data_IF_904872122595
#
_entry.id   IF_904872122595
#
_cell.length_a   1.000
_cell.length_b   1.000
_cell.length_c   1.000
_cell.angle_alpha   90.00
_cell.angle_beta   90.00
_cell.angle_gamma   90.00
#
_symmetry.space_group_name_H-M   'P 1'
#
loop_
_entity.id
_entity.type
_entity.pdbx_description
1 polymer ?
#
# COMPACT_ATOMS: atom_id res chain seq x y z
N UNK A 1 -59.20 0.56 15.34
CA UNK A 1 -58.59 0.56 13.85
C UNK A 1 -57.53 1.14 14.02
N UNK A 2 -57.57 2.71 14.08
CA UNK A 2 -56.68 3.42 14.07
C UNK A 2 -55.15 3.27 15.06
N UNK A 3 -55.34 2.74 16.32
CA UNK A 3 -54.42 2.50 17.17
C UNK A 3 -53.53 0.94 16.51
N UNK A 4 -54.37 0.28 15.95
CA UNK A 4 -53.83 -0.78 15.79
C UNK A 4 -52.87 -0.44 14.32
N UNK A 5 -52.97 0.29 13.51
CA UNK A 5 -52.61 0.75 12.75
C UNK A 5 -51.05 1.66 12.87
N UNK A 6 -51.31 2.21 13.88
CA UNK A 6 -50.22 2.77 14.33
C UNK A 6 -49.10 2.03 15.11
N UNK A 7 -49.83 0.95 16.55
CA UNK A 7 -48.69 0.21 16.78
C UNK A 7 -48.20 -0.87 15.58
N UNK A 8 -48.93 -1.34 15.03
CA UNK A 8 -48.33 -2.02 13.49
C UNK A 8 -47.44 -1.17 12.84
N UNK A 9 -47.61 0.09 12.39
CA UNK A 9 -46.03 0.94 12.19
C UNK A 9 -45.04 0.91 12.89
N UNK A 10 -45.42 1.68 14.24
CA UNK A 10 -44.21 1.40 15.19
C UNK A 10 -43.67 -0.44 15.45
N UNK A 11 -44.11 -0.95 15.24
CA UNK A 11 -43.38 -2.27 15.44
C UNK A 11 -42.54 -3.02 13.97
N UNK A 12 -43.52 -1.96 12.77
CA UNK A 12 -42.61 -2.65 11.60
C UNK A 12 -41.30 -1.83 11.38
N UNK A 13 -41.43 -0.27 12.12
CA UNK A 13 -40.49 0.53 12.30
C UNK A 13 -39.03 0.03 13.09
N UNK A 14 -39.35 -0.63 14.32
CA UNK A 14 -38.46 -1.34 15.40
C UNK A 14 -38.00 -2.34 14.73
N UNK A 15 -38.97 -3.19 14.48
CA UNK A 15 -38.25 -4.20 13.17
C UNK A 15 -36.99 -4.30 12.27
N UNK A 16 -37.24 -3.20 11.30
CA UNK A 16 -36.74 -2.66 10.21
C UNK A 16 -35.44 -2.63 10.98
N UNK A 17 -35.56 -1.43 12.26
CA UNK A 17 -33.96 -0.79 12.64
C UNK A 17 -33.14 -2.08 13.17
N UNK A 18 -33.88 -3.20 14.02
CA UNK A 18 -33.43 -4.37 14.42
C UNK A 18 -33.00 -5.11 13.45
N UNK A 19 -33.81 -5.17 12.38
CA UNK A 19 -32.55 -6.47 11.13
C UNK A 19 -32.05 -5.48 10.27
N UNK A 20 -31.55 -4.30 10.29
CA UNK A 20 -30.75 -3.44 9.45
C UNK A 20 -29.55 -3.03 10.32
N UNK A 21 -29.92 -3.09 11.72
CA UNK A 21 -28.47 -3.22 12.60
C UNK A 21 -27.76 -4.78 12.64
N UNK A 22 -28.34 -5.34 12.10
CA UNK A 22 -27.80 -6.85 11.68
C UNK A 22 -27.17 -7.01 10.97
N UNK A 23 -27.15 -6.19 10.06
CA UNK A 23 -25.81 -5.79 8.54
C UNK A 23 -24.82 -5.43 9.13
N UNK A 24 -23.68 -7.06 8.15
CA UNK A 24 -22.45 -6.85 8.81
C UNK A 24 -21.94 -5.72 7.29
N UNK A 25 -21.13 -4.35 8.61
CA UNK A 25 -20.58 -3.33 8.15
C UNK A 25 -19.21 -3.93 7.29
N UNK A 26 -18.52 -4.86 7.77
CA UNK A 26 -17.57 -5.53 8.05
C UNK A 26 -17.60 -6.30 6.85
N UNK A 27 -16.84 -6.53 5.82
CA UNK A 27 -17.12 -7.71 4.72
C UNK A 27 -16.37 -8.78 5.09
N UNK A 28 -14.90 -8.50 5.35
CA UNK A 28 -13.91 -9.45 5.95
C UNK A 28 -12.79 -8.43 6.75
N UNK A 29 -12.20 -9.59 7.41
CA UNK A 29 -10.88 -8.62 8.39
C UNK A 29 -9.41 -9.49 7.95
N UNK A 30 -9.07 -8.40 7.45
CA UNK A 30 -7.67 -8.90 6.73
C UNK A 30 -6.36 -8.30 7.49
N UNK A 31 -4.99 -9.16 7.85
CA UNK A 31 -4.06 -8.45 8.23
C UNK A 31 -3.03 -8.21 7.18
N UNK A 32 -1.57 -7.40 7.73
CA UNK A 32 -0.92 -7.58 7.07
C UNK A 32 -0.01 -8.40 6.16
N UNK A 33 0.03 -9.99 7.05
CA UNK A 33 0.15 -11.18 6.96
C UNK A 33 -0.60 -11.44 5.50
N UNK A 34 -1.55 -10.90 5.05
CA UNK A 34 -2.39 -11.86 4.38
C UNK A 34 -2.58 -10.86 3.28
N UNK A 35 -2.45 -9.55 3.57
CA UNK A 35 -2.61 -8.33 1.97
C UNK A 35 -1.51 -7.39 2.53
N UNK A 36 -0.79 -7.05 1.53
CA UNK A 36 0.03 -6.34 1.35
C UNK A 36 -0.24 -5.28 0.20
N UNK A 37 0.67 -4.02 0.02
CA UNK A 37 0.36 -2.53 -0.63
C UNK A 37 1.06 -3.47 -1.75
N UNK A 38 1.00 -2.54 -2.88
CA UNK A 38 1.80 -3.06 -4.36
C UNK A 38 3.31 -2.39 -4.49
N UNK A 39 3.61 -2.84 -3.16
CA UNK A 39 5.35 -2.12 -3.24
C UNK A 39 6.09 -3.47 -3.16
N UNK A 40 6.95 -3.63 -4.45
CA UNK A 40 7.78 -4.53 -4.27
C UNK A 40 9.07 -4.25 -3.34
N UNK A 41 9.22 -4.81 -2.47
CA UNK A 41 10.42 -5.49 -1.27
C UNK A 41 10.93 -6.13 -1.51
N UNK A 42 12.47 -6.45 -1.09
CA UNK A 42 13.51 -7.15 -0.30
C UNK A 42 12.84 -8.63 0.36
N UNK A 43 13.35 -9.53 -0.31
CA UNK A 43 13.26 -10.91 0.57
C UNK A 43 13.20 -10.53 2.04
N UNK A 44 13.94 -9.53 2.56
CA UNK A 44 14.22 -9.44 3.94
C UNK A 44 13.53 -8.67 4.20
N UNK A 45 12.85 -7.51 3.41
CA UNK A 45 11.75 -6.58 4.01
C UNK A 45 10.36 -7.10 4.00
N UNK A 46 9.81 -8.12 3.07
CA UNK A 46 8.90 -9.12 3.45
C UNK A 46 9.03 -10.04 4.15
N UNK A 47 10.00 -10.56 4.79
CA UNK A 47 10.13 -11.24 6.24
C UNK A 47 9.81 -10.29 7.39
N UNK A 48 9.93 -9.25 7.27
CA UNK A 48 9.55 -8.29 8.77
C UNK A 48 8.25 -8.04 8.53
N UNK A 49 7.40 -8.12 7.42
CA UNK A 49 5.91 -7.88 7.31
C UNK A 49 5.63 -9.50 7.41
N UNK A 50 5.92 -10.36 7.20
CA UNK A 50 5.55 -11.63 7.61
C UNK A 50 5.35 -12.19 8.93
N UNK A 51 6.88 -11.53 9.54
CA UNK A 51 6.72 -11.86 11.12
C UNK A 51 5.84 -10.53 12.17
N UNK A 52 5.35 -9.79 11.81
CA UNK A 52 5.01 -8.46 12.54
C UNK A 52 3.35 -8.24 11.51
N UNK A 53 3.41 -8.51 10.48
CA UNK A 53 2.19 -7.73 9.53
C UNK A 53 0.55 -8.31 10.41
N UNK A 54 0.78 -9.06 11.16
CA UNK A 54 -0.45 -9.55 12.30
C UNK A 54 -0.84 -7.81 13.20
N UNK A 55 0.42 -6.61 13.14
CA UNK A 55 0.02 -5.97 13.51
C UNK A 55 -0.73 -4.68 13.37
N UNK A 56 -0.83 -4.80 12.11
CA UNK A 56 -1.96 -4.46 10.76
C UNK A 56 -3.31 -4.90 10.71
N UNK A 57 -4.21 -4.55 11.02
CA UNK A 57 -5.83 -5.03 10.71
C UNK A 57 -6.25 -3.85 10.01
N UNK A 58 -6.99 -5.30 8.95
CA UNK A 58 -7.60 -3.91 7.99
C UNK A 58 -8.98 -4.64 7.56
N UNK A 59 -10.08 -3.37 7.74
CA UNK A 59 -11.23 -3.82 7.88
C UNK A 59 -11.50 -3.02 6.75
N UNK A 60 -12.27 -3.84 5.25
CA UNK A 60 -13.15 -3.66 4.38
C UNK A 60 -14.50 -2.95 4.86
N UNK A 61 -14.72 -1.91 4.93
CA UNK A 61 -16.50 -1.70 4.76
C UNK A 61 -17.55 -1.50 4.05
N UNK A 62 -18.60 -1.72 4.17
CA UNK A 62 -19.21 -1.99 3.00
C UNK A 62 -20.95 -1.40 4.10
N UNK A 63 -21.89 -1.05 2.60
CA UNK A 63 -23.02 -0.03 3.12
C UNK A 63 -22.80 1.30 4.21
N UNK A 64 -24.24 1.31 4.65
CA UNK A 64 -24.19 2.71 5.60
C UNK A 64 -24.35 2.28 7.07
N UNK A 65 -23.06 3.44 7.66
CA UNK A 65 -22.37 3.36 9.16
C UNK A 65 -23.24 4.38 10.03
N UNK A 66 -24.36 3.86 10.66
CA UNK A 66 -25.05 3.97 12.35
C UNK A 66 -24.80 3.32 12.92
N UNK A 67 -25.25 4.58 14.08
CA UNK A 67 -25.36 4.35 15.33
C UNK A 67 -25.23 2.60 15.56
N UNK A 68 -26.06 1.80 15.24
CA UNK A 68 -25.65 0.43 15.25
C UNK A 68 -24.76 -0.80 14.91
N UNK A 69 -24.50 0.01 13.42
CA UNK A 69 -23.01 -0.39 13.05
C UNK A 69 -21.54 -0.29 13.17
N UNK A 70 -22.09 1.22 13.93
CA UNK A 70 -20.85 1.70 14.32
C UNK A 70 -20.20 0.97 15.53
N UNK A 71 -21.24 0.57 16.22
CA UNK A 71 -20.64 -0.45 17.82
C UNK A 71 -20.83 -1.46 17.53
N UNK A 72 -21.54 -2.20 16.98
CA UNK A 72 -20.42 -3.64 16.49
C UNK A 72 -18.97 -3.31 15.89
N UNK A 73 -18.75 -2.74 15.22
CA UNK A 73 -17.54 -2.06 14.89
C UNK A 73 -16.70 -1.61 15.96
N UNK A 74 -16.63 -0.96 16.73
CA UNK A 74 -16.43 -0.73 18.29
C UNK A 74 -15.78 -1.72 18.79
N UNK A 75 -16.72 -2.93 18.89
CA UNK A 75 -16.92 -4.04 19.75
C UNK A 75 -15.95 -5.10 18.94
N UNK A 76 -15.92 -5.40 17.42
CA UNK A 76 -15.13 -5.92 17.12
C UNK A 76 -13.66 -5.63 17.12
N UNK A 77 -13.16 -4.45 17.14
CA UNK A 77 -12.27 -3.60 17.59
C UNK A 77 -11.41 -4.15 18.95
N UNK A 78 -12.65 -3.82 19.78
CA UNK A 78 -12.63 -4.20 21.64
C UNK A 78 -12.01 -5.41 21.03
N UNK A 79 -12.81 -6.29 21.03
CA UNK A 79 -11.84 -7.88 20.99
C UNK A 79 -11.05 -8.02 20.73
N UNK A 80 -10.23 -7.35 19.12
CA UNK A 80 -9.28 -7.59 18.67
C UNK A 80 -8.12 -7.21 19.51
N UNK A 81 -8.68 -5.97 19.93
CA UNK A 81 -7.12 -5.76 21.14
C UNK A 81 -7.09 -5.81 22.30
N UNK A 82 -8.26 -6.77 22.86
CA UNK A 82 -8.37 -7.37 24.04
C UNK A 82 -8.08 -8.67 24.14
N UNK A 83 -7.80 -9.39 22.76
CA UNK A 83 -7.36 -10.71 22.43
C UNK A 83 -6.05 -10.85 22.79
N UNK A 84 -5.35 -11.42 23.85
CA UNK A 84 -4.00 -11.71 24.24
C UNK A 84 -2.97 -12.37 23.57
N UNK A 85 -3.78 -13.65 22.88
CA UNK A 85 -3.16 -14.43 21.72
C UNK A 85 -2.50 -13.86 20.56
N UNK A 86 -3.27 -12.43 19.96
CA UNK A 86 -2.78 -12.09 19.03
C UNK A 86 -1.90 -11.10 19.56
N UNK A 87 -1.17 -10.28 18.36
CA UNK A 87 -0.21 -9.58 18.60
C UNK A 87 -0.71 -8.53 18.96
N UNK A 88 0.09 -7.10 19.49
CA UNK A 88 -0.37 -6.07 19.91
C UNK A 88 -0.46 -5.41 18.51
N UNK A 89 -1.92 -4.50 18.54
CA UNK A 89 -2.25 -3.86 17.20
C UNK A 89 -1.67 -2.11 17.42
N UNK A 90 -1.05 -2.52 16.23
CA UNK A 90 -0.37 -0.99 15.79
C UNK A 90 -1.49 0.22 14.91
N UNK A 91 -1.92 -0.27 14.18
CA UNK A 91 -2.59 -0.18 12.98
C UNK A 91 -3.61 -0.67 12.41
N UNK A 92 -4.89 0.04 12.67
CA UNK A 92 -6.16 -0.31 11.99
C UNK A 92 -6.84 0.68 11.26
N UNK A 93 -6.40 -0.12 9.84
CA UNK A 93 -7.10 0.51 8.63
C UNK A 93 -8.78 0.08 8.18
N UNK A 94 -9.41 1.70 8.21
CA UNK A 94 -10.65 1.54 7.76
C UNK A 94 -10.48 1.23 6.22
N UNK A 95 -11.20 0.71 5.27
CA UNK A 95 -11.38 1.15 4.05
C UNK A 95 -12.94 1.08 3.56
N UNK A 96 -13.18 2.62 3.39
CA UNK A 96 -14.13 2.88 3.05
C UNK A 96 -14.85 3.16 1.93
N UNK A 97 -14.55 2.31 0.28
CA UNK A 97 -14.42 2.23 -0.71
C UNK A 97 -16.09 1.92 -1.13
N UNK A 98 -16.54 1.25 -0.36
CA UNK A 98 -17.87 0.91 -0.28
C UNK A 98 -18.94 1.02 0.81
N UNK A 99 -18.89 2.13 1.23
CA UNK A 99 -19.54 2.90 2.23
C UNK A 99 -20.29 3.95 1.35
N UNK A 100 -21.58 4.11 1.57
CA UNK A 100 -22.68 4.50 0.79
C UNK A 100 -22.47 5.84 2.18
N UNK A 101 -22.89 6.25 3.43
CA UNK A 101 -22.75 7.24 3.87
C UNK A 101 -22.18 6.72 5.60
N UNK A 102 -22.45 7.77 6.17
CA UNK A 102 -22.06 7.84 7.67
C UNK A 102 -23.51 9.13 8.54
N UNK A 103 -23.34 8.24 9.31
CA UNK A 103 -24.68 9.34 9.97
C UNK A 103 -24.12 9.82 11.29
N UNK A 104 -24.87 11.37 11.71
CA UNK A 104 -24.12 12.17 12.84
C UNK A 104 -23.72 11.13 13.76
N UNK A 105 -24.32 10.27 14.45
CA UNK A 105 -24.13 9.37 15.46
C UNK A 105 -22.60 8.59 15.13
N UNK A 106 -21.97 8.48 14.44
CA UNK A 106 -21.08 7.35 14.14
C UNK A 106 -19.99 8.51 14.29
N UNK A 107 -19.91 9.82 14.51
CA UNK A 107 -18.79 10.67 15.22
C UNK A 107 -18.34 10.18 16.66
N UNK A 108 -19.95 10.20 17.35
CA UNK A 108 -19.77 9.63 18.76
C UNK A 108 -18.87 8.77 19.08
N UNK A 109 -19.17 7.27 18.08
CA UNK A 109 -18.17 6.06 18.27
C UNK A 109 -17.13 5.98 17.79
N UNK A 110 -16.84 7.24 16.60
CA UNK A 110 -15.24 7.42 16.26
C UNK A 110 -14.53 8.09 17.24
N UNK A 111 -15.18 8.63 18.09
CA UNK A 111 -14.60 9.46 19.67
C UNK A 111 -14.36 8.33 20.35
N UNK A 112 -14.86 6.87 20.40
CA UNK A 112 -14.66 6.20 21.40
C UNK A 112 -13.48 5.43 21.06
N UNK A 113 -13.38 5.34 19.78
CA UNK A 113 -12.35 4.60 19.01
C UNK A 113 -11.18 5.24 19.32
N UNK A 114 -10.75 6.58 18.77
CA UNK A 114 -9.73 7.87 19.43
C UNK A 114 -9.51 7.45 20.63
N UNK A 115 -10.31 7.64 21.91
CA UNK A 115 -9.92 7.08 23.45
C UNK A 115 -9.23 5.69 22.96
N UNK A 116 -10.05 4.46 22.70
CA UNK A 116 -9.75 3.56 22.61
C UNK A 116 -7.89 3.40 22.05
N UNK A 117 -7.71 3.92 21.16
CA UNK A 117 -6.74 4.39 19.96
C UNK A 117 -5.63 4.72 21.55
N UNK A 118 -6.25 5.61 21.33
CA UNK A 118 -5.10 6.36 22.40
C UNK A 118 -4.36 5.38 23.88
N UNK A 119 -5.25 5.04 24.47
CA UNK A 119 -5.32 3.87 25.63
C UNK A 119 -4.52 2.75 25.48
N UNK A 120 -4.72 2.38 23.66
CA UNK A 120 -3.94 0.97 23.52
C UNK A 120 -2.52 1.33 22.50
N UNK A 121 -2.45 2.65 22.33
CA UNK A 121 -1.50 3.04 21.66
C UNK A 121 -1.40 2.47 20.24
N UNK A 122 -2.61 2.45 18.96
CA UNK A 122 -3.15 2.09 18.06
C UNK A 122 -2.93 3.30 17.29
N UNK A 123 -2.60 3.46 16.09
CA UNK A 123 -3.06 4.43 15.11
C UNK A 123 -4.20 3.81 13.75
N UNK A 124 -5.40 4.65 13.53
CA UNK A 124 -6.61 4.33 12.55
C UNK A 124 -5.74 5.09 11.34
N UNK A 125 -6.50 4.33 10.60
CA UNK A 125 -6.04 5.12 9.07
C UNK A 125 -7.25 4.76 8.42
N UNK A 126 -7.71 6.12 7.92
CA UNK A 126 -9.17 5.68 6.95
C UNK A 126 -8.96 6.04 5.62
N UNK A 127 -8.94 4.59 4.78
CA UNK A 127 -8.91 4.98 3.14
C UNK A 127 -10.01 4.75 2.35
N UNK A 128 -9.93 5.97 1.28
CA UNK A 128 -10.63 5.97 0.31
C UNK A 128 -12.57 6.53 0.76
N UNK A 129 -12.16 7.89 1.79
CA UNK A 129 -13.28 8.72 1.70
C UNK A 129 -13.72 9.81 0.95
N UNK A 130 -15.01 9.52 1.10
CA UNK A 130 -15.46 10.42 -0.50
C UNK A 130 -15.71 11.50 0.14
N UNK A 131 -15.70 12.50 -0.41
CA UNK A 131 -15.66 14.17 -0.07
C UNK A 131 -16.61 14.50 1.10
N UNK A 132 -18.21 13.46 0.76
CA UNK A 132 -18.76 14.11 2.08
C UNK A 132 -19.13 13.16 3.49
N UNK A 133 -18.15 12.62 3.57
CA UNK A 133 -17.40 11.26 4.63
C UNK A 133 -16.41 12.51 5.43
N UNK A 134 -15.43 12.98 4.45
CA UNK A 134 -13.95 13.64 4.98
C UNK A 134 -15.03 14.75 5.69
N UNK A 135 -15.91 15.57 5.02
CA UNK A 135 -16.90 16.97 5.33
C UNK A 135 -17.13 16.59 6.61
N UNK A 136 -17.90 15.18 6.82
CA UNK A 136 -18.79 15.26 8.28
C UNK A 136 -17.81 14.78 9.13
N UNK A 137 -16.45 13.90 8.85
CA UNK A 137 -15.34 13.52 9.94
C UNK A 137 -14.64 15.33 10.81
N UNK A 138 -14.57 15.73 9.18
CA UNK A 138 -13.75 17.33 9.94
C UNK A 138 -14.90 17.86 10.50
N UNK A 139 -15.91 18.00 9.92
CA UNK A 139 -17.09 19.02 11.13
C UNK A 139 -17.19 18.96 12.50
N UNK A 140 -17.31 17.11 12.35
CA UNK A 140 -16.86 16.41 13.89
C UNK A 140 -15.73 16.18 14.97
N UNK A 141 -14.56 16.84 13.90
CA UNK A 141 -13.50 17.09 14.99
C UNK A 141 -12.60 16.12 14.74
N UNK A 142 -12.73 15.05 14.06
CA UNK A 142 -12.24 13.52 13.65
C UNK A 142 -10.79 14.32 12.89
N UNK A 143 -11.15 14.40 11.85
CA UNK A 143 -9.69 15.30 10.72
C UNK A 143 -9.96 16.49 10.57
N UNK A 144 -8.57 17.06 10.71
CA UNK A 144 -7.20 16.84 10.74
C UNK A 144 -7.28 16.33 12.11
N UNK A 145 -6.66 14.84 12.55
CA UNK A 145 -6.50 14.77 14.14
C UNK A 145 -4.89 15.34 14.59
N UNK A 146 -5.08 16.43 15.37
CA UNK A 146 -3.69 16.79 15.87
C UNK A 146 -3.42 16.16 16.30
N UNK A 147 -3.81 15.05 17.41
CA UNK A 147 -3.69 13.26 18.78
C UNK A 147 -2.54 12.76 17.76
N UNK A 148 -3.29 12.92 16.13
CA UNK A 148 -2.36 11.82 14.83
C UNK A 148 -2.58 10.42 15.48
N UNK A 149 -3.76 10.29 15.86
CA UNK A 149 -4.42 8.74 16.08
C UNK A 149 -5.29 8.75 14.63
N UNK A 150 -5.92 9.55 14.43
CA UNK A 150 -6.67 8.94 12.90
C UNK A 150 -5.79 9.84 12.04
N UNK A 151 -5.63 9.18 11.19
CA UNK A 151 -4.67 9.43 9.81
C UNK A 151 -5.70 9.08 8.17
N UNK A 152 -5.66 9.93 7.29
CA UNK A 152 -6.12 9.93 5.82
C UNK A 152 -5.50 9.57 4.95
N UNK A 153 -6.14 8.74 4.20
CA UNK A 153 -5.56 8.02 3.18
C UNK A 153 -6.03 8.17 1.74
N UNK A 154 -5.83 8.84 0.73
CA UNK A 154 -6.83 8.86 -0.90
C UNK A 154 -7.12 6.99 -1.12
N UNK A 155 -6.82 5.92 -0.80
CA UNK A 155 -6.85 4.96 -0.63
C UNK A 155 -6.18 3.91 -0.25
N UNK A 156 -6.75 2.63 -0.04
CA UNK A 156 -6.16 1.47 0.80
C UNK A 156 -4.43 1.15 0.71
N UNK A 157 -4.31 1.13 -0.66
CA UNK A 157 -2.90 0.86 -1.17
C UNK A 157 -1.82 1.90 -0.79
N UNK A 158 -2.13 3.11 -0.50
CA UNK A 158 -1.38 4.15 0.12
C UNK A 158 -1.36 3.87 1.89
N UNK A 159 -2.64 3.85 2.07
CA UNK A 159 -2.65 3.29 3.78
C UNK A 159 -1.92 2.13 4.06
N UNK A 160 -1.54 1.14 3.45
CA UNK A 160 -0.75 0.04 3.84
C UNK A 160 0.37 -0.01 3.34
N UNK A 161 0.48 0.84 2.54
CA UNK A 161 2.06 0.69 2.37
C UNK A 161 2.77 1.88 3.23
N UNK A 162 2.06 3.13 3.79
CA UNK A 162 2.83 3.45 5.17
C UNK A 162 2.81 2.89 6.38
N UNK A 163 1.75 2.24 6.47
CA UNK A 163 1.70 0.96 8.06
C UNK A 163 2.84 0.27 7.60
N UNK A 164 3.14 -0.21 6.53
CA UNK A 164 4.12 -1.24 6.73
C UNK A 164 5.19 -0.60 6.60
N UNK A 165 6.14 0.62 5.78
CA UNK A 165 6.78 1.35 5.82
C UNK A 165 7.30 1.88 7.24
N UNK A 166 6.29 1.87 8.41
CA UNK A 166 6.58 2.29 9.51
C UNK A 166 7.07 1.29 10.30
N UNK A 167 6.16 0.16 10.28
CA UNK A 167 6.21 -1.35 10.50
C UNK A 167 8.17 -2.30 10.54
N UNK A 168 8.74 -1.84 8.98
CA UNK A 168 9.68 -2.55 8.65
C UNK A 168 10.57 -1.32 9.13
N UNK A 169 10.94 0.15 9.16
CA UNK A 169 11.14 1.05 9.93
C UNK A 169 11.30 0.29 11.67
N UNK A 170 10.76 0.17 12.14
CA UNK A 170 10.84 -0.12 13.45
C UNK A 170 11.78 -1.55 13.94
N UNK A 171 11.48 -2.22 13.13
CA UNK A 171 11.96 -3.88 13.53
C UNK A 171 13.01 -3.93 12.11
N UNK A 172 13.76 -2.65 11.37
CA UNK A 172 14.99 -3.12 10.89
C UNK A 172 16.24 -3.52 11.23
N UNK A 173 16.07 -2.74 12.49
CA UNK A 173 17.23 -2.84 13.05
C UNK A 173 17.91 -4.17 13.62
N UNK A 174 17.17 -4.55 14.62
CA UNK A 174 16.79 -5.95 14.88
C UNK A 174 16.97 -7.29 13.76
N UNK A 175 16.50 -6.93 12.90
CA UNK A 175 17.17 -7.59 11.46
C UNK A 175 18.15 -7.52 11.00
N UNK A 176 18.54 -6.58 10.97
CA UNK A 176 19.72 -6.02 10.74
C UNK A 176 21.10 -6.36 11.80
N UNK A 177 20.92 -6.89 12.87
CA UNK A 177 21.83 -7.40 13.97
C UNK A 177 21.52 -8.84 13.91
N UNK A 178 20.61 -9.31 13.58
CA UNK A 178 20.24 -10.95 13.64
C UNK A 178 20.86 -11.86 12.27
N UNK A 179 21.09 -10.71 11.20
CA UNK A 179 21.28 -11.37 9.95
C UNK A 179 22.05 -11.02 9.44
N UNK A 180 23.45 -12.12 9.33
CA UNK A 180 25.17 -11.62 8.73
C UNK A 180 24.39 -11.14 7.33
N UNK A 181 23.50 -10.84 6.96
CA UNK A 181 22.61 -10.24 5.62
C UNK A 181 23.60 -9.58 5.37
N UNK A 182 24.41 -9.74 4.54
CA UNK A 182 25.14 -8.79 2.97
C UNK A 182 23.84 -7.42 3.18
N UNK A 183 24.30 -6.19 3.15
CA UNK A 183 23.71 -5.19 2.59
C UNK A 183 23.73 -5.56 1.39
N UNK A 184 22.31 -5.22 0.67
CA UNK A 184 21.76 -5.46 -0.30
C UNK A 184 23.17 -5.17 -1.49
N UNK A 185 23.90 -5.85 -2.29
CA UNK A 185 25.06 -5.71 -3.11
C UNK A 185 24.56 -4.86 -4.28
N UNK A 186 25.46 -3.38 -3.77
CA UNK A 186 25.25 -2.46 -5.11
C UNK A 186 25.10 -3.54 -6.76
N UNK A 187 24.68 -2.52 -7.24
CA UNK A 187 24.40 -3.60 -8.60
C UNK A 187 25.84 -3.73 -9.03
N UNK A 188 26.69 -2.56 -8.82
CA UNK A 188 28.21 -2.59 -9.22
C UNK A 188 28.87 -3.82 -8.65
N UNK A 189 28.50 -4.14 -7.35
CA UNK A 189 29.19 -5.44 -6.69
C UNK A 189 28.18 -6.76 -7.24
N UNK A 190 27.31 -7.19 -7.64
CA UNK A 190 26.64 -8.18 -8.43
C UNK A 190 27.34 -8.31 -9.77
N UNK A 191 27.47 -7.29 -10.79
CA UNK A 191 27.99 -7.50 -11.85
C UNK A 191 29.58 -6.62 -12.31
N UNK A 192 30.58 -7.20 -11.46
CA UNK A 192 31.75 -7.12 -11.94
C UNK A 192 32.11 -7.01 -13.06
N UNK A 193 32.47 -5.73 -13.70
CA UNK A 193 33.14 -5.82 -14.99
C UNK A 193 32.48 -5.41 -16.31
N UNK A 194 30.64 -4.86 -15.88
CA UNK A 194 30.14 -4.20 -16.89
C UNK A 194 29.58 -2.46 -16.51
N UNK A 195 30.82 -2.70 -15.72
CA UNK A 195 30.03 -0.65 -15.19
C UNK A 195 29.94 0.11 -16.40
N UNK A 196 31.21 -0.19 -17.23
CA UNK A 196 31.51 0.59 -18.53
C UNK A 196 30.54 0.82 -19.37
N UNK A 197 29.30 -0.35 -19.64
CA UNK A 197 28.03 -0.61 -20.40
C UNK A 197 27.13 0.46 -19.66
N UNK A 198 27.45 1.22 -18.36
CA UNK A 198 25.96 2.02 -17.74
C UNK A 198 26.59 3.18 -17.32
N UNK A 199 25.62 3.97 -17.43
CA UNK A 199 25.16 5.45 -17.00
C UNK A 199 25.09 5.17 -15.98
N UNK A 200 25.38 6.51 -15.20
CA UNK A 200 24.65 6.22 -13.39
C UNK A 200 24.28 7.34 -14.16
N UNK A 201 22.92 7.89 -13.37
CA UNK A 201 22.09 9.10 -13.50
C UNK A 201 21.69 9.39 -12.08
N UNK A 202 21.51 10.46 -11.67
CA UNK A 202 20.91 11.22 -10.19
C UNK A 202 19.69 12.17 -10.76
N UNK A 203 18.44 11.23 -10.23
CA UNK A 203 17.47 11.98 -10.59
C UNK A 203 16.94 12.43 -9.47
N UNK A 204 15.89 13.62 -9.30
CA UNK A 204 15.57 14.06 -8.53
C UNK A 204 14.08 13.28 -8.23
N UNK A 205 13.49 13.45 -7.02
CA UNK A 205 12.04 12.75 -6.87
C UNK A 205 10.63 13.36 -7.81
N UNK A 206 10.03 12.90 -8.04
CA UNK A 206 8.55 13.63 -8.96
C UNK A 206 9.13 13.52 -10.45
N UNK A 207 10.54 13.12 -11.08
CA UNK A 207 10.64 12.77 -12.35
C UNK A 207 10.66 11.55 -13.13
N UNK A 208 9.62 11.90 -14.37
CA UNK A 208 9.43 10.80 -15.10
C UNK A 208 10.90 10.21 -15.97
N UNK A 209 10.90 9.01 -15.67
CA UNK A 209 12.28 8.12 -16.54
C UNK A 209 11.93 7.38 -17.85
N UNK A 210 10.55 7.18 -17.54
CA UNK A 210 10.03 6.10 -18.82
C UNK A 210 8.74 6.99 -18.90
N UNK A 211 7.74 7.48 -20.15
CA UNK A 211 6.69 7.85 -20.60
C UNK A 211 6.33 6.56 -21.45
N UNK A 212 4.97 6.42 -21.19
CA UNK A 212 3.92 5.50 -21.30
C UNK A 212 3.88 5.67 -22.75
N UNK A 213 3.62 4.97 -23.72
CA UNK A 213 3.74 5.22 -25.17
C UNK A 213 4.63 5.74 -25.83
N UNK A 214 5.92 5.70 -25.47
CA UNK A 214 7.55 6.44 -25.85
C UNK A 214 8.42 5.42 -25.63
N UNK A 215 9.32 5.33 -26.79
CA UNK A 215 10.36 4.61 -26.61
C UNK A 215 11.21 4.62 -25.35
N UNK A 216 11.41 3.94 -24.14
CA UNK A 216 12.31 4.25 -22.82
C UNK A 216 14.02 3.70 -23.14
N UNK A 217 14.20 3.63 -24.76
CA UNK A 217 15.87 3.78 -25.08
C UNK A 217 16.96 2.78 -24.24
N UNK A 218 16.38 2.44 -23.09
CA UNK A 218 16.90 1.20 -22.30
C UNK A 218 16.74 0.45 -21.20
N UNK A 219 17.66 -0.06 -20.69
CA UNK A 219 16.86 -0.41 -19.04
C UNK A 219 17.58 0.28 -18.32
N UNK A 220 16.97 0.36 -16.91
CA UNK A 220 17.21 1.49 -16.01
C UNK A 220 16.91 0.23 -14.25
N UNK A 221 18.68 -0.03 -14.24
CA UNK A 221 17.94 -0.13 -12.66
C UNK A 221 18.45 0.71 -11.68
N UNK A 222 17.32 0.46 -10.47
CA UNK A 222 17.22 1.30 -9.32
C UNK A 222 18.72 1.17 -7.83
N UNK A 223 19.40 1.58 -8.31
CA UNK A 223 20.54 1.55 -6.97
C UNK A 223 19.82 1.85 -5.51
N UNK A 224 19.33 2.88 -5.60
CA UNK A 224 18.86 4.01 -4.64
C UNK A 224 17.62 4.84 -4.82
N UNK A 225 16.82 4.78 -3.84
CA UNK A 225 15.42 5.99 -3.58
C UNK A 225 14.27 4.90 -4.12
N UNK A 226 13.25 5.43 -4.32
CA UNK A 226 11.86 4.82 -4.85
C UNK A 226 11.01 5.32 -6.09
N UNK A 227 10.55 3.91 -7.04
CA UNK A 227 9.92 4.62 -8.27
C UNK A 227 8.78 3.88 -8.34
N UNK A 228 7.40 4.79 -8.91
CA UNK A 228 6.31 4.69 -9.14
C UNK A 228 6.20 4.47 -10.50
N UNK A 229 5.29 2.98 -10.76
CA UNK A 229 5.04 2.72 -12.07
C UNK A 229 3.20 2.97 -12.45
N UNK A 230 2.48 3.90 -13.18
CA UNK A 230 1.21 4.09 -13.40
C UNK A 230 1.16 4.29 -14.78
N UNK A 231 -0.40 3.68 -15.23
CA UNK A 231 -0.97 3.62 -16.00
C UNK A 231 -1.67 4.61 -16.38
N UNK A 232 -1.42 5.62 -17.41
CA UNK A 232 -2.30 6.89 -17.72
C UNK A 232 -3.69 6.28 -18.67
N UNK A 233 -4.88 6.58 -17.96
CA UNK A 233 -5.89 6.32 -18.40
C UNK A 233 -6.68 7.33 -19.20
N UNK A 234 -6.13 8.59 -19.47
CA UNK A 234 -6.64 9.78 -20.46
C UNK A 234 -7.34 10.49 -18.97
N UNK A 235 -7.46 10.22 -17.78
CA UNK A 235 -8.58 10.95 -16.81
C UNK A 235 -7.50 11.66 -16.05
N UNK A 236 -6.34 12.50 -16.29
CA UNK A 236 -5.27 12.93 -15.80
C UNK A 236 -4.79 12.72 -14.52
N UNK A 237 -5.22 11.57 -13.86
CA UNK A 237 -4.70 10.61 -12.51
C UNK A 237 -4.89 9.37 -13.12
N UNK A 238 -3.49 8.95 -13.40
CA UNK A 238 -2.73 7.68 -13.31
C UNK A 238 -3.01 6.72 -12.99
N UNK A 239 -2.98 5.37 -13.03
CA UNK A 239 -3.86 4.57 -11.65
C UNK A 239 -2.26 4.04 -11.37
N UNK A 240 -2.04 4.06 -9.95
CA UNK A 240 -0.65 3.43 -9.53
C UNK A 240 -0.69 1.77 -9.67
N UNK A 241 0.33 1.10 -10.57
CA UNK A 241 0.19 -0.18 -10.89
C UNK A 241 1.27 -0.76 -9.42
N UNK A 242 2.12 0.05 -9.29
CA UNK A 242 3.59 -0.77 -8.49
C UNK A 242 4.39 0.46 -7.96
N UNK A 243 4.73 0.19 -6.84
CA UNK A 243 5.98 0.96 -6.55
C UNK A 243 7.22 0.09 -6.14
N UNK A 244 8.20 0.49 -6.80
CA UNK A 244 9.24 0.21 -6.45
C UNK A 244 10.60 0.14 -5.76
N UNK A 245 11.32 -0.43 -5.79
CA UNK A 245 12.74 0.23 -4.72
C UNK A 245 13.88 -0.16 -5.02
N UNK A 246 15.14 -0.04 -4.31
CA UNK A 246 15.80 -0.35 -4.73
C UNK A 246 16.32 -2.17 -5.13
N UNK A 247 17.27 -1.97 -6.13
CA UNK A 247 17.43 -3.24 -6.98
C UNK A 247 16.59 -4.06 -7.79
N UNK A 248 15.42 -3.42 -8.00
CA UNK A 248 14.87 -3.37 -9.39
C UNK A 248 14.90 -2.98 -10.54
N UNK A 249 14.30 -3.47 -11.45
CA UNK A 249 14.76 -3.45 -13.17
C UNK A 249 13.30 -2.77 -14.07
N UNK A 250 13.90 -1.37 -14.27
CA UNK A 250 12.27 -1.47 -15.33
C UNK A 250 12.69 -0.86 -16.78
N UNK A 251 11.60 -0.75 -18.01
CA UNK A 251 12.34 -0.60 -19.33
C UNK A 251 12.59 -2.07 -19.68
N UNK A 252 12.79 -3.17 -19.26
CA UNK A 252 13.31 -4.70 -20.11
C UNK A 252 12.03 -5.36 -20.65
N UNK A 253 10.54 -4.78 -20.61
CA UNK A 253 9.35 -5.61 -20.99
C UNK A 253 9.80 -4.57 -22.44
N UNK A 254 9.74 -3.29 -22.38
CA UNK A 254 9.59 -2.82 -23.42
C UNK A 254 11.33 -2.83 -25.24
N UNK A 255 12.62 -3.34 -24.16
CA UNK A 255 13.82 -3.85 -24.49
C UNK A 255 13.26 -4.99 -25.13
N UNK A 256 12.86 -5.92 -24.15
CA UNK A 256 13.21 -7.69 -24.83
C UNK A 256 11.76 -7.76 -26.08
N UNK A 257 10.62 -6.90 -25.97
CA UNK A 257 9.69 -7.12 -26.63
C UNK A 257 9.80 -6.08 -27.89
N UNK A 258 10.64 -5.03 -27.93
CA UNK A 258 10.84 -4.08 -28.89
C UNK A 258 9.96 -3.62 -29.15
N UNK A 259 9.25 -3.43 -28.15
CA UNK A 259 7.76 -2.41 -27.82
C UNK A 259 7.65 -1.04 -27.30
N UNK A 260 6.87 -0.44 -27.16
CA UNK A 260 6.55 1.32 -26.59
C UNK A 260 6.44 0.74 -24.91
N UNK A 261 6.56 1.57 -24.02
CA UNK A 261 6.51 1.82 -22.67
C UNK A 261 5.12 1.31 -22.47
N UNK A 262 4.28 0.16 -21.84
CA UNK A 262 3.26 0.27 -21.34
C UNK A 262 2.44 0.78 -20.14
N UNK A 263 3.29 1.31 -19.74
CA UNK A 263 3.37 2.44 -18.26
C UNK A 263 4.06 3.28 -18.26
N UNK A 264 4.12 4.32 -17.53
CA UNK A 264 5.24 5.48 -16.87
C UNK A 264 5.77 5.40 -15.51
N UNK A 265 6.92 5.74 -15.73
CA UNK A 265 7.75 5.38 -14.09
C UNK A 265 7.98 6.55 -13.79
N UNK A 266 7.83 6.47 -12.60
CA UNK A 266 8.58 8.20 -12.22
C UNK A 266 9.10 7.82 -10.55
N UNK A 267 9.75 8.76 -10.45
CA UNK A 267 10.83 8.48 -8.76
C UNK A 267 9.91 9.49 -7.91
N UNK A 268 9.55 8.84 -7.09
CA UNK A 268 8.88 8.92 -5.74
C UNK A 268 10.05 10.09 -4.56
N UNK A 269 11.43 9.39 -4.95
CA UNK A 269 12.31 10.00 -4.11
C UNK A 269 13.36 10.35 -4.88
N UNK A 270 14.67 11.10 -4.39
CA UNK A 270 15.84 10.89 -5.34
C UNK A 270 15.89 9.52 -5.36
N UNK A 271 16.38 9.30 -6.26
CA UNK A 271 17.07 7.80 -6.95
C UNK A 271 18.33 8.36 -7.59
N UNK A 272 19.20 7.21 -7.37
CA UNK A 272 20.52 6.39 -8.29
C UNK A 272 20.18 5.32 -9.03
N UNK A 273 20.42 5.96 -10.13
CA UNK A 273 19.93 4.56 -11.28
C UNK A 273 20.96 4.26 -12.63
N UNK A 274 21.05 3.24 -12.74
CA UNK A 274 22.18 2.42 -13.78
C UNK A 274 21.52 2.48 -14.81
N UNK A 275 21.51 3.17 -16.06
CA UNK A 275 20.87 3.67 -17.01
C UNK A 275 21.70 2.77 -18.40
N UNK A 276 21.34 1.40 -18.57
CA UNK A 276 21.62 0.97 -19.86
C UNK A 276 21.13 0.90 -21.36
N UNK A 277 21.88 1.53 -22.33
CA UNK A 277 21.02 2.46 -23.53
C UNK A 277 20.91 0.93 -24.57
N UNK A 278 20.01 0.75 -24.96
CA UNK A 278 19.75 -0.23 -26.68
C UNK A 278 21.15 -0.85 -27.19
N UNK A 279 22.19 0.28 -27.55
CA UNK A 279 23.34 0.54 -28.08
C UNK A 279 24.40 -0.04 -27.13
N UNK A 280 24.28 0.14 -25.93
CA UNK A 280 25.65 -0.78 -25.04
C UNK A 280 24.75 -2.02 -24.71
N UNK A 281 23.66 -2.27 -24.45
CA UNK A 281 22.85 -3.83 -24.36
C UNK A 281 23.54 -4.38 -25.64
N UNK A 282 23.46 -3.88 -26.77
CA UNK A 282 24.06 -4.69 -27.81
C UNK A 282 25.42 -5.03 -27.67
N UNK A 283 25.93 -3.50 -27.38
CA UNK A 283 27.58 -3.81 -27.11
C UNK A 283 27.62 -5.11 -26.03
N UNK A 284 26.97 -4.95 -25.11
CA UNK A 284 27.67 -5.95 -23.90
C UNK A 284 27.48 -7.57 -24.11
N UNK A 285 26.34 -8.18 -25.39
CA UNK A 285 25.36 -8.73 -25.85
C UNK A 285 27.41 -9.73 -26.70
N UNK A 286 28.30 -8.67 -27.67
CA UNK A 286 28.49 -8.98 -28.38
C UNK A 286 30.22 -9.31 -27.78
N UNK A 287 30.82 -8.36 -27.25
CA UNK A 287 31.97 -7.65 -26.33
C UNK A 287 32.14 -8.67 -25.36
N UNK A 288 31.03 -9.04 -24.37
CA UNK A 288 30.84 -9.62 -23.09
C UNK A 288 30.17 -10.92 -22.89
N UNK A 289 30.07 -11.95 -23.71
CA UNK A 289 27.95 -12.94 -23.65
C UNK A 289 28.65 -13.59 -22.57
N UNK A 290 29.42 -14.18 -21.79
CA UNK A 290 29.28 -14.53 -20.31
C UNK A 290 28.50 -13.52 -19.32
N UNK A 291 29.37 -12.50 -19.46
CA UNK A 291 27.94 -11.42 -18.53
C UNK A 291 27.14 -10.57 -18.52
N UNK A 292 26.79 -10.91 -20.34
CA UNK A 292 25.50 -10.89 -20.90
C UNK A 292 24.34 -12.03 -20.04
N UNK A 293 24.82 -12.89 -20.10
CA UNK A 293 23.83 -14.04 -19.59
C UNK A 293 23.63 -14.04 -18.05
N UNK A 294 24.93 -13.38 -17.63
CA UNK A 294 24.64 -13.50 -15.97
C UNK A 294 23.11 -12.68 -15.57
N UNK A 295 23.86 -11.15 -16.81
CA UNK A 295 22.62 -10.17 -16.07
C UNK A 295 21.36 -10.41 -17.22
N UNK A 296 20.91 -11.31 -17.99
CA UNK A 296 19.88 -11.61 -18.32
C UNK A 296 19.31 -12.74 -17.25
N UNK A 297 19.94 -13.36 -16.63
CA UNK A 297 19.37 -14.27 -15.92
C UNK A 297 18.53 -14.06 -14.69
N UNK A 298 19.44 -12.83 -14.24
CA UNK A 298 19.21 -11.60 -13.25
C UNK A 298 17.82 -11.17 -13.39
N UNK A 299 17.81 -10.52 -14.41
CA UNK A 299 16.38 -9.85 -15.15
C UNK A 299 15.37 -10.97 -15.17
N UNK A 300 15.27 -12.04 -15.95
CA UNK A 300 14.29 -12.98 -15.95
C UNK A 300 14.02 -13.31 -14.39
N UNK A 301 15.05 -13.77 -13.70
CA UNK A 301 14.33 -13.95 -12.19
C UNK A 301 13.69 -13.03 -11.48
N UNK A 302 14.04 -11.89 -11.75
CA UNK A 302 13.22 -10.53 -11.12
C UNK A 302 11.73 -10.68 -11.50
N UNK A 303 11.82 -10.97 -12.86
CA UNK A 303 10.28 -11.24 -13.58
C UNK A 303 9.85 -12.52 -13.43
N UNK A 304 10.43 -13.26 -13.41
CA UNK A 304 9.78 -14.07 -12.75
C UNK A 304 8.83 -14.18 -11.46
N UNK A 305 9.97 -13.58 -10.05
CA UNK A 305 9.12 -13.38 -8.44
C UNK A 305 8.36 -11.93 -8.65
N UNK A 306 7.92 -11.57 -9.79
CA UNK A 306 6.95 -10.63 -9.92
C UNK A 306 5.75 -11.15 -10.40
N UNK A 307 5.94 -12.44 -11.11
CA UNK A 307 4.59 -13.17 -11.47
C UNK A 307 4.00 -13.97 -10.93
N UNK A 308 4.69 -14.20 -9.52
CA UNK A 308 4.76 -15.37 -8.45
C UNK A 308 3.79 -14.32 -7.40
#
# INVERSE_FOLDING_TARGET
>A
FLEGIVIGLLMSIVLFVLSYSKVEVVKHELTGTTFHSNVERSEYLKQIIADHGDQISILPLQGFIFFGTANRLLDRVNDRVENKEASNLKYLIFDFRHVTGLDSSTINSFNKLRIMAKNHGFRVVFCSLNQDMTNQLRTGGLLPDQGGVFVEFDDLDHGLERCEDELIEQYKKSYEELSDSKKADSFKDKFPGISEFFEEKKVVGNTAIIEQGKDPGGIYFIESGRITVRLDIGSGEGIRLKSLGAGTVVGEVSLYLGSKASASVLTKTDCVIYFLSKDNFQKLNLESPGKAAELHTYIVKLLSDRLA
#
